data_IF_186718902612
#
_entry.id   IF_186718902612
#
_cell.length_a   1.000
_cell.length_b   1.000
_cell.length_c   1.000
_cell.angle_alpha   90.00
_cell.angle_beta   90.00
_cell.angle_gamma   90.00
#
_symmetry.space_group_name_H-M   'P 1'
#
loop_
_entity.id
_entity.type
_entity.pdbx_description
1 polymer ?
#
# COMPACT_ATOMS: atom_id res chain seq x y z
N UNK A 1 13.66 12.66 5.48
CA UNK A 1 12.26 11.28 5.74
C UNK A 1 11.89 10.64 6.53
N UNK A 2 10.75 10.03 6.75
CA UNK A 2 10.05 9.59 7.56
C UNK A 2 9.53 8.43 7.31
N UNK A 3 9.55 7.25 7.89
CA UNK A 3 9.07 5.75 7.60
C UNK A 3 8.59 6.03 8.71
N UNK A 4 7.33 4.86 8.43
CA UNK A 4 5.71 4.41 9.18
C UNK A 4 5.88 3.18 8.72
N UNK A 5 5.31 2.37 9.77
CA UNK A 5 4.74 0.81 9.65
C UNK A 5 3.84 0.32 10.23
N UNK A 6 3.22 -0.54 10.13
CA UNK A 6 2.49 -1.34 11.40
C UNK A 6 3.57 -2.70 10.99
N UNK A 7 3.62 -3.51 12.70
CA UNK A 7 4.77 -4.45 12.97
C UNK A 7 3.34 -4.88 13.09
N UNK A 8 4.19 -6.64 13.49
CA UNK A 8 3.82 -7.65 14.54
C UNK A 8 4.83 -8.36 14.95
N UNK A 9 4.43 -8.46 16.68
CA UNK A 9 5.38 -9.06 18.10
C UNK A 9 4.61 -9.99 18.67
N UNK A 10 4.96 -10.84 18.65
CA UNK A 10 4.26 -12.04 19.37
C UNK A 10 2.41 -12.24 19.31
N UNK A 11 2.26 -12.14 18.14
CA UNK A 11 0.45 -11.79 17.82
C UNK A 11 -0.09 -10.57 17.87
N UNK A 12 0.84 -9.50 18.72
CA UNK A 12 0.09 -8.34 18.45
C UNK A 12 0.85 -6.99 17.58
N UNK A 13 -0.43 -6.56 17.10
CA UNK A 13 -0.05 -5.51 16.03
C UNK A 13 0.53 -4.03 16.84
N UNK A 14 1.48 -3.77 16.09
CA UNK A 14 2.08 -2.36 16.53
C UNK A 14 1.96 -1.56 15.38
N UNK A 15 2.48 -0.29 15.89
CA UNK A 15 2.58 1.10 14.61
C UNK A 15 3.66 1.56 15.54
N UNK A 16 4.40 2.35 14.47
CA UNK A 16 6.12 3.08 14.61
C UNK A 16 6.52 3.65 14.11
N UNK A 17 7.85 4.51 14.13
CA UNK A 17 8.47 4.96 12.82
C UNK A 17 9.60 4.36 12.90
N UNK A 18 10.02 3.86 11.70
CA UNK A 18 11.71 3.14 11.43
C UNK A 18 12.71 4.50 11.29
N UNK A 19 13.80 4.59 12.52
CA UNK A 19 14.94 5.11 12.29
C UNK A 19 15.99 4.49 12.19
N UNK A 20 16.66 4.33 11.30
CA UNK A 20 17.77 3.22 11.50
C UNK A 20 17.07 1.69 11.21
N UNK A 21 17.64 0.76 11.80
CA UNK A 21 17.73 -0.60 12.44
C UNK A 21 16.42 -0.34 13.57
N UNK A 22 16.24 0.56 14.46
CA UNK A 22 14.99 0.80 14.83
C UNK A 22 13.33 0.74 14.85
N UNK A 23 12.38 -0.10 15.33
CA UNK A 23 10.76 0.58 15.28
C UNK A 23 10.66 1.70 16.61
N UNK A 24 10.33 2.61 16.58
CA UNK A 24 10.34 3.72 17.60
C UNK A 24 8.88 3.70 17.58
N UNK A 25 7.72 2.78 18.95
CA UNK A 25 6.97 2.96 18.81
C UNK A 25 5.27 3.64 19.12
N UNK A 26 4.50 3.37 18.84
CA UNK A 26 3.62 4.72 18.75
C UNK A 26 2.22 3.85 19.77
N UNK A 27 1.45 4.88 20.73
CA UNK A 27 0.78 4.24 21.20
C UNK A 27 -1.03 3.99 20.39
N UNK A 28 -0.56 4.80 19.39
CA UNK A 28 -1.92 3.99 18.56
C UNK A 28 -1.30 4.58 16.65
N UNK A 29 -1.95 4.15 16.01
CA UNK A 29 -2.23 4.15 14.19
C UNK A 29 -1.46 5.81 13.99
N UNK A 30 -0.38 5.61 13.04
CA UNK A 30 -0.16 6.92 13.29
C UNK A 30 -0.92 7.95 12.33
N UNK A 31 -1.53 7.74 11.29
CA UNK A 31 -2.80 8.58 10.57
C UNK A 31 -4.14 9.05 11.82
N UNK A 32 -3.52 8.73 13.24
CA UNK A 32 -4.18 9.11 14.40
C UNK A 32 -3.78 10.23 14.89
N UNK A 33 -2.35 9.96 15.09
CA UNK A 33 -1.73 11.01 16.08
C UNK A 33 -0.09 10.52 16.17
N UNK A 34 0.49 11.15 16.62
CA UNK A 34 2.40 10.82 16.73
C UNK A 34 2.77 10.51 18.10
N UNK A 35 2.05 10.02 19.36
CA UNK A 35 2.27 9.67 20.39
C UNK A 35 3.22 8.56 20.32
N UNK A 36 4.63 9.11 21.04
CA UNK A 36 5.56 7.61 21.08
C UNK A 36 5.40 7.04 22.40
N UNK A 37 5.72 5.80 22.82
CA UNK A 37 5.43 5.16 23.86
C UNK A 37 6.53 5.26 24.52
N UNK A 38 8.22 5.79 24.23
CA UNK A 38 9.76 5.52 24.61
C UNK A 38 10.02 4.69 24.27
N UNK A 39 9.02 3.27 24.10
CA UNK A 39 9.55 2.24 23.40
C UNK A 39 10.19 1.66 22.16
N UNK A 40 10.99 0.87 22.16
CA UNK A 40 11.55 0.47 20.85
C UNK A 40 11.95 -0.91 20.88
N UNK A 41 12.09 -1.67 19.02
CA UNK A 41 12.28 -3.11 19.08
C UNK A 41 13.20 -2.66 17.82
N UNK A 42 14.27 -3.43 17.67
CA UNK A 42 14.80 -3.92 16.67
C UNK A 42 13.88 -4.17 15.37
N UNK A 43 14.31 -3.82 14.20
CA UNK A 43 13.36 -3.88 13.08
C UNK A 43 13.81 -5.57 12.50
N UNK A 44 14.47 -6.19 12.95
CA UNK A 44 14.78 -7.28 12.49
C UNK A 44 13.88 -8.66 13.41
N UNK A 45 13.68 -7.84 14.46
CA UNK A 45 12.82 -8.84 15.10
C UNK A 45 11.65 -8.91 15.04
N UNK A 46 10.64 -8.21 14.26
CA UNK A 46 9.56 -7.38 14.30
C UNK A 46 9.50 -8.23 12.76
N UNK A 47 7.81 -8.84 12.45
CA UNK A 47 7.52 -9.10 10.87
C UNK A 47 7.00 -7.78 10.60
N UNK A 48 6.71 -7.72 9.11
CA UNK A 48 6.26 -5.96 8.54
C UNK A 48 5.03 -6.69 8.21
N UNK A 49 4.15 -5.63 9.17
CA UNK A 49 2.68 -5.77 8.72
C UNK A 49 2.15 -4.63 7.81
N UNK A 50 0.96 -5.01 6.99
CA UNK A 50 0.27 -3.33 5.97
C UNK A 50 0.61 -2.51 6.90
N UNK A 51 1.05 -0.92 6.30
CA UNK A 51 1.45 -0.23 6.77
C UNK A 51 0.51 0.68 7.34
N UNK A 52 -0.99 0.74 6.70
CA UNK A 52 -2.10 0.86 6.90
C UNK A 52 -3.42 0.43 6.67
N UNK A 53 -4.41 0.87 7.34
CA UNK A 53 -6.14 0.02 7.39
C UNK A 53 -6.83 0.82 6.08
N UNK A 54 -7.06 0.38 5.27
CA UNK A 54 -7.77 1.58 3.93
C UNK A 54 -9.02 1.01 4.03
N UNK A 55 -9.86 1.84 3.93
CA UNK A 55 -11.75 1.26 3.61
C UNK A 55 -11.42 0.60 2.53
N UNK A 56 -11.20 1.12 1.45
CA UNK A 56 -10.74 0.65 0.12
C UNK A 56 -9.85 0.47 -1.05
N UNK A 57 -8.86 0.21 -2.03
CA UNK A 57 -7.86 -0.18 -2.56
C UNK A 57 -8.67 0.82 -4.13
N UNK A 58 -8.08 1.32 -4.49
CA UNK A 58 -7.96 2.01 -5.83
C UNK A 58 -7.45 2.13 -6.89
N UNK A 59 -7.30 1.12 -7.75
CA UNK A 59 -6.10 1.01 -8.82
C UNK A 59 -6.49 1.43 -10.24
N UNK A 60 -5.11 1.89 -10.92
CA UNK A 60 -5.26 2.70 -11.67
C UNK A 60 -4.19 1.65 -13.03
N UNK A 61 -4.97 1.41 -14.15
CA UNK A 61 -4.51 0.86 -15.11
C UNK A 61 -4.21 1.69 -16.29
N UNK A 62 -3.11 0.81 -17.10
CA UNK A 62 -2.63 1.83 -18.52
C UNK A 62 -2.03 3.62 -18.04
N UNK A 63 -1.42 3.31 -17.05
CA UNK A 63 -0.56 4.26 -16.60
C UNK A 63 1.06 4.70 -16.64
N UNK A 64 1.72 3.70 -17.50
CA UNK A 64 3.08 3.77 -17.94
C UNK A 64 3.06 3.73 -19.41
N UNK A 65 3.69 4.43 -20.23
CA UNK A 65 3.58 4.34 -21.45
C UNK A 65 4.21 3.23 -22.40
N UNK A 66 5.29 2.14 -21.27
CA UNK A 66 6.18 1.07 -22.10
C UNK A 66 4.77 0.06 -22.11
N UNK A 67 4.53 0.21 -20.77
CA UNK A 67 3.48 -0.81 -20.61
C UNK A 67 2.09 -1.06 -21.50
N UNK A 68 1.74 0.13 -21.64
CA UNK A 68 0.70 0.18 -23.07
C UNK A 68 1.30 -0.49 -24.29
N UNK A 69 2.17 0.14 -24.36
CA UNK A 69 3.13 -0.39 -25.83
C UNK A 69 2.92 -2.16 -25.71
N UNK A 70 3.41 -2.76 -24.55
CA UNK A 70 3.82 -4.22 -24.05
C UNK A 70 2.36 -5.06 -24.48
N UNK A 71 1.30 -4.35 -23.79
CA UNK A 71 -0.25 -4.59 -23.68
C UNK A 71 -0.33 -4.61 -25.16
N UNK A 72 -0.02 -3.95 -26.10
CA UNK A 72 -0.69 -3.78 -27.52
C UNK A 72 -1.90 -2.69 -27.22
N UNK A 73 -2.19 -2.32 -25.96
CA UNK A 73 -3.29 -1.21 -25.94
C UNK A 73 -3.13 -0.09 -26.91
N UNK A 74 -4.22 0.70 -26.82
CA UNK A 74 -3.91 2.05 -27.27
C UNK A 74 -4.26 3.41 -25.61
N UNK A 75 -3.30 4.39 -25.70
CA UNK A 75 -3.49 4.92 -25.15
C UNK A 75 -5.24 5.65 -24.57
N UNK A 76 -5.57 5.54 -23.45
CA UNK A 76 -6.85 6.09 -22.93
C UNK A 76 -6.56 7.37 -22.53
N UNK A 77 -7.70 8.59 -22.91
CA UNK A 77 -7.63 10.02 -22.56
C UNK A 77 -7.87 10.27 -21.40
N UNK A 78 -8.31 9.07 -20.81
CA UNK A 78 -9.05 9.15 -18.84
C UNK A 78 -8.13 8.03 -17.77
N UNK A 79 -8.16 8.18 -16.83
CA UNK A 79 -7.87 7.05 -15.85
C UNK A 79 -8.55 5.85 -16.18
N UNK A 80 -8.24 4.88 -16.53
CA UNK A 80 -8.70 3.27 -16.18
C UNK A 80 -9.22 3.11 -14.92
N UNK A 81 -9.94 2.94 -13.82
CA UNK A 81 -9.96 2.63 -12.66
C UNK A 81 -10.85 1.98 -12.20
N UNK A 82 -10.10 0.96 -11.18
CA UNK A 82 -11.08 0.14 -10.41
C UNK A 82 -10.77 -0.24 -9.23
N UNK A 83 -11.99 -1.34 -8.24
CA UNK A 83 -11.30 -1.17 -7.07
C UNK A 83 -11.05 -2.44 -6.55
N UNK A 84 -10.10 -3.33 -5.38
CA UNK A 84 -9.82 -3.92 -5.21
C UNK A 84 -10.21 -4.13 -3.62
N UNK A 85 -10.39 -5.16 -3.22
CA UNK A 85 -11.14 -5.26 -1.48
C UNK A 85 -10.15 -5.54 -0.78
N UNK A 86 -10.08 -4.16 0.35
CA UNK A 86 -8.74 -4.50 0.80
C UNK A 86 -8.87 -5.91 1.79
N UNK A 87 -9.73 -6.74 1.92
CA UNK A 87 -9.45 -7.94 1.91
C UNK A 87 -8.17 -8.88 1.46
N UNK A 88 -7.79 -8.21 0.14
CA UNK A 88 -6.90 -8.74 -0.71
C UNK A 88 -5.58 -8.28 -0.32
N UNK A 89 -5.13 -7.18 0.61
CA UNK A 89 -4.15 -6.99 1.21
C UNK A 89 -3.24 -8.19 2.17
N UNK A 90 -1.74 -8.35 1.78
CA UNK A 90 -1.13 -9.17 2.59
C UNK A 90 0.19 -8.12 2.80
N UNK A 91 0.64 -8.19 4.35
CA UNK A 91 1.98 -8.57 5.06
C UNK A 91 2.70 -8.41 4.04
N UNK A 92 3.98 -7.74 4.52
CA UNK A 92 5.05 -8.66 4.00
C UNK A 92 5.42 -9.88 3.73
N UNK A 93 5.95 -10.32 2.99
CA UNK A 93 6.21 -11.90 2.89
C UNK A 93 4.98 -12.68 3.08
N UNK A 94 3.95 -12.47 2.72
CA UNK A 94 2.52 -13.09 2.52
C UNK A 94 2.03 -13.10 1.39
N UNK A 95 1.46 -14.99 1.65
CA UNK A 95 1.81 -16.02 0.57
C UNK A 95 0.50 -15.22 -0.45
N UNK A 96 0.77 -15.04 -1.28
CA UNK A 96 0.13 -15.03 -2.61
C UNK A 96 -1.05 -16.59 -2.84
N UNK A 97 -1.90 -16.49 -2.20
CA UNK A 97 -2.89 -17.84 -2.81
C UNK A 97 -3.74 -17.92 -4.11
N UNK A 98 -3.59 -18.47 -5.16
CA UNK A 98 -3.63 -18.67 -6.33
C UNK A 98 -5.03 -19.83 -6.05
N UNK A 99 -6.06 -18.92 -7.04
CA UNK A 99 -7.65 -19.55 -6.40
C UNK A 99 -8.09 -20.38 -7.58
N UNK A 100 -7.22 -20.32 -8.79
CA UNK A 100 -7.29 -21.00 -10.45
C UNK A 100 -5.66 -21.38 -10.33
N UNK A 101 -5.24 -22.46 -10.58
CA UNK A 101 -3.89 -22.36 -11.06
C UNK A 101 -3.94 -23.55 -12.53
N UNK A 102 -4.61 -23.16 -12.84
CA UNK A 102 -4.54 -23.61 -14.49
C UNK A 102 -4.65 -22.01 -14.90
N UNK A 103 -5.57 -21.23 -14.64
CA UNK A 103 -5.21 -19.43 -15.23
C UNK A 103 -3.92 -18.80 -15.25
N UNK A 104 -3.92 -17.54 -15.82
CA UNK A 104 -1.96 -17.29 -15.94
C UNK A 104 -2.48 -16.06 -14.81
N UNK A 105 -2.08 -15.77 -13.53
CA UNK A 105 -1.32 -15.40 -12.75
C UNK A 105 -0.32 -14.09 -12.75
N UNK A 106 -0.82 -12.74 -12.75
CA UNK A 106 0.63 -12.59 -12.92
C UNK A 106 0.65 -11.37 -11.81
N UNK A 107 1.83 -10.43 -11.93
CA UNK A 107 2.34 -8.98 -11.12
C UNK A 107 2.55 -7.81 -11.71
N UNK A 108 2.53 -7.25 -10.59
CA UNK A 108 2.30 -5.92 -11.19
C UNK A 108 3.02 -4.78 -9.90
N UNK A 109 4.22 -4.32 -10.13
CA UNK A 109 4.32 -3.42 -9.22
C UNK A 109 4.41 -2.16 -9.20
N UNK A 110 3.75 -1.74 -8.22
CA UNK A 110 2.98 -0.12 -8.68
C UNK A 110 3.33 0.76 -7.12
N UNK A 111 3.14 2.08 -7.48
CA UNK A 111 3.75 2.68 -6.27
C UNK A 111 2.25 3.30 -5.97
N UNK A 112 1.78 2.71 -4.54
CA UNK A 112 0.62 2.75 -3.59
C UNK A 112 0.62 4.36 -3.20
N UNK A 113 -0.37 4.80 -3.61
CA UNK A 113 -0.69 6.21 -2.55
C UNK A 113 -1.25 6.24 -1.51
N UNK A 114 -1.20 6.73 -0.39
CA UNK A 114 -1.56 6.40 1.06
C UNK A 114 -2.85 7.90 1.14
N UNK A 115 -3.67 7.79 1.12
CA UNK A 115 -4.37 9.57 1.38
C UNK A 115 -4.95 9.53 2.66
N UNK A 116 -4.43 10.59 3.46
CA UNK A 116 -4.45 11.11 4.83
C UNK A 116 -5.79 11.79 5.11
N UNK A 117 -6.58 12.50 4.44
CA UNK A 117 -7.32 13.75 4.57
C UNK A 117 -8.86 13.14 3.16
N UNK A 118 -9.72 13.36 4.15
CA UNK A 118 -10.86 13.60 3.17
C UNK A 118 -10.98 14.35 1.72
N UNK A 119 -10.90 13.37 0.87
CA UNK A 119 -10.73 14.35 -0.53
C UNK A 119 -11.98 14.24 -1.31
N UNK A 120 -12.61 15.28 -1.90
CA UNK A 120 -13.75 15.24 -2.57
C UNK A 120 -13.51 16.69 -3.92
N UNK A 121 -13.61 16.55 -5.04
CA UNK A 121 -13.24 17.62 -6.21
C UNK A 121 -11.88 18.11 -5.95
N UNK A 122 -10.88 17.84 -5.49
CA UNK A 122 -9.76 18.11 -5.54
C UNK A 122 -9.18 18.68 -6.41
N UNK A 123 -8.51 19.64 -6.75
CA UNK A 123 -7.99 20.40 -8.12
C UNK A 123 -6.43 19.53 -8.27
N UNK A 124 -5.74 19.46 -8.93
CA UNK A 124 -4.65 18.59 -9.72
C UNK A 124 -3.90 19.30 -8.55
N UNK A 125 -3.93 20.73 -8.61
CA UNK A 125 -2.91 21.50 -8.01
C UNK A 125 -2.84 21.42 -6.22
N UNK A 126 -4.14 20.65 -5.83
CA UNK A 126 -4.37 20.50 -4.66
C UNK A 126 -3.80 19.01 -4.50
N UNK A 127 -3.59 18.36 -4.85
CA UNK A 127 -3.84 17.19 -4.77
C UNK A 127 -2.80 16.10 -3.52
N UNK A 128 -1.54 17.20 -3.75
CA UNK A 128 -0.57 16.42 -3.22
C UNK A 128 -1.27 16.60 -1.50
N UNK A 129 -1.81 17.85 -1.26
CA UNK A 129 -1.73 18.15 0.18
C UNK A 129 -2.57 16.89 1.22
N UNK A 130 -3.37 15.98 0.48
CA UNK A 130 -4.42 15.13 0.61
C UNK A 130 -3.39 13.86 1.04
N UNK A 131 -2.52 13.72 0.33
CA UNK A 131 -1.61 12.52 0.34
C UNK A 131 -0.68 12.44 1.86
N UNK A 132 -1.33 11.68 2.60
CA UNK A 132 -0.35 11.24 3.64
C UNK A 132 1.53 10.89 3.26
N UNK A 133 1.66 10.03 2.60
CA UNK A 133 2.81 9.44 1.90
C UNK A 133 2.35 8.55 0.71
N UNK A 134 3.51 7.35 0.49
CA UNK A 134 3.54 6.72 -0.68
C UNK A 134 4.05 4.94 0.47
N UNK A 135 3.55 3.60 -0.44
CA UNK A 135 4.18 2.42 -0.06
C UNK A 135 4.31 1.92 -1.30
N UNK A 136 4.96 0.72 -1.52
CA UNK A 136 4.88 -0.08 -2.75
C UNK A 136 3.80 -1.20 -2.47
N UNK A 137 3.26 -1.52 -3.73
CA UNK A 137 1.96 -2.54 -3.65
C UNK A 137 2.45 -3.94 -4.98
N UNK A 138 1.65 -4.57 -4.86
CA UNK A 138 1.82 -5.91 -6.03
C UNK A 138 -0.37 -5.87 -6.40
N UNK A 139 -0.23 -5.53 -7.74
CA UNK A 139 -1.67 -5.37 -8.39
C UNK A 139 -1.73 -7.02 -8.75
N UNK A 140 -1.50 -8.06 -8.02
CA UNK A 140 -1.67 -9.24 -8.07
C UNK A 140 -2.97 -9.50 -8.68
N UNK A 141 -2.95 -10.17 -9.98
CA UNK A 141 -4.07 -9.97 -11.37
C UNK A 141 -4.29 -11.14 -11.85
N UNK A 142 -5.51 -11.95 -11.73
CA UNK A 142 -5.88 -13.36 -12.88
C UNK A 142 -6.48 -12.87 -14.10
N UNK A 143 -5.96 -12.92 -15.17
CA UNK A 143 -5.91 -12.51 -16.44
C UNK A 143 -7.21 -12.76 -17.14
N UNK A 144 -7.42 -14.34 -16.60
CA UNK A 144 -8.44 -14.95 -17.10
C UNK A 144 -10.10 -14.72 -16.66
N UNK A 145 -10.25 -13.49 -15.46
CA UNK A 145 -11.27 -13.09 -14.79
C UNK A 145 -12.13 -12.14 -15.59
#
# INVERSE_FOLDING_TARGET
MRIFGGFLSGGSRLYGEVRGDEVHLLTRPFWLGLDFSGEKRSLGELRVDLPVAPSKVIAVGLNYRDHIKEMQRTEIGSPLIWFKAPSSLLPHEGIIRIAFPEHKTDFETELAIVIGAVAKNVSKKRALDYVFGYTIAEDISDRDL
#
